data_IF_999677785240
#
_entry.id   IF_999677785240
#
_cell.length_a   1.000
_cell.length_b   1.000
_cell.length_c   1.000
_cell.angle_alpha   90.00
_cell.angle_beta   90.00
_cell.angle_gamma   90.00
#
_symmetry.space_group_name_H-M   'P 1'
#
loop_
_entity.id
_entity.type
_entity.pdbx_description
1 polymer ?
#
# COMPACT_ATOMS: atom_id res chain seq x y z
N UNK A 1 -30.58 21.36 65.21
CA UNK A 1 -29.37 21.54 64.40
C UNK A 1 -29.45 21.38 63.22
N UNK A 2 -28.73 22.33 62.24
CA UNK A 2 -27.81 22.91 62.17
C UNK A 2 -27.99 23.72 60.87
N UNK A 3 -27.73 25.39 60.79
CA UNK A 3 -27.35 25.72 59.45
C UNK A 3 -27.84 25.56 58.12
N UNK A 4 -28.76 26.57 57.78
CA UNK A 4 -28.62 27.60 56.48
C UNK A 4 -27.06 27.76 56.03
N UNK A 5 -27.25 28.96 54.65
CA UNK A 5 -27.94 28.30 53.71
C UNK A 5 -26.64 29.05 52.55
N UNK A 6 -27.35 29.58 51.33
CA UNK A 6 -26.61 30.19 50.15
C UNK A 6 -26.56 29.85 48.91
N UNK A 7 -27.93 30.57 47.99
CA UNK A 7 -27.51 31.95 47.28
C UNK A 7 -26.43 32.08 46.50
N UNK A 8 -27.09 32.39 45.17
CA UNK A 8 -26.21 33.55 44.17
C UNK A 8 -25.31 33.32 43.33
N UNK A 9 -25.71 33.00 42.03
CA UNK A 9 -25.25 33.90 40.72
C UNK A 9 -24.20 34.56 40.70
N UNK A 10 -23.41 34.58 39.28
CA UNK A 10 -22.95 35.31 38.72
C UNK A 10 -22.17 34.66 37.63
N UNK A 11 -22.71 35.32 36.73
CA UNK A 11 -22.35 35.42 34.79
C UNK A 11 -20.80 36.20 35.10
N UNK A 12 -19.83 36.03 34.42
CA UNK A 12 -18.63 36.29 33.72
C UNK A 12 -18.67 35.85 32.31
N UNK A 13 -18.79 37.10 31.51
CA UNK A 13 -18.00 37.11 30.18
C UNK A 13 -16.68 38.39 30.53
N UNK A 14 -15.56 37.28 30.16
CA UNK A 14 -14.46 38.39 29.56
C UNK A 14 -13.90 37.89 28.44
N UNK A 15 -13.46 38.31 27.48
CA UNK A 15 -12.77 38.38 26.12
C UNK A 15 -11.03 38.58 26.53
N UNK A 16 -10.49 38.09 25.91
CA UNK A 16 -8.83 38.00 25.77
C UNK A 16 -8.29 37.65 24.52
N UNK A 17 -8.36 38.71 23.98
CA UNK A 17 -7.66 38.61 22.11
C UNK A 17 -6.16 38.70 22.22
N UNK A 18 -6.26 37.69 21.10
CA UNK A 18 -4.51 37.53 19.82
C UNK A 18 -3.83 36.31 20.54
N UNK A 19 -3.44 36.18 19.42
CA UNK A 19 -2.24 35.35 19.31
C UNK A 19 -2.28 35.47 17.65
N UNK A 20 -1.68 35.95 16.88
CA UNK A 20 -1.46 35.90 15.31
C UNK A 20 -0.32 35.64 15.40
N UNK A 21 -0.08 34.34 15.16
CA UNK A 21 1.30 33.68 14.47
C UNK A 21 0.95 32.62 13.14
N UNK A 22 0.85 33.37 12.36
CA UNK A 22 0.51 32.74 10.82
C UNK A 22 1.74 31.78 11.01
N UNK A 23 2.42 30.42 11.39
CA UNK A 23 2.96 29.39 11.29
C UNK A 23 2.99 28.76 9.86
N UNK A 24 3.39 29.85 8.72
CA UNK A 24 3.65 29.87 7.33
C UNK A 24 5.09 29.24 7.05
N UNK A 25 4.86 27.80 8.27
CA UNK A 25 6.26 26.73 8.01
C UNK A 25 5.43 25.20 8.05
N UNK A 26 4.70 24.91 7.10
CA UNK A 26 4.52 23.52 7.16
C UNK A 26 5.87 22.63 6.40
N UNK A 27 6.27 21.92 7.88
CA UNK A 27 7.24 20.92 7.35
C UNK A 27 6.75 20.88 5.64
N UNK A 28 7.17 20.19 4.61
CA UNK A 28 7.16 19.81 4.06
C UNK A 28 6.47 17.80 4.15
N UNK A 29 5.45 17.67 4.28
CA UNK A 29 5.05 16.32 4.64
C UNK A 29 5.72 15.45 3.68
N UNK A 30 6.26 14.49 4.03
CA UNK A 30 7.01 13.35 3.27
C UNK A 30 5.38 13.15 2.51
N UNK A 31 5.06 12.81 0.84
CA UNK A 31 4.20 12.12 0.52
C UNK A 31 4.61 10.54 0.99
N UNK A 32 3.60 9.98 1.39
CA UNK A 32 3.48 8.28 1.72
C UNK A 32 2.67 7.59 1.07
N UNK A 33 3.42 6.42 1.07
CA UNK A 33 2.63 5.19 0.08
C UNK A 33 2.74 4.28 0.98
N UNK A 34 1.62 3.53 1.84
CA UNK A 34 1.72 2.45 1.75
C UNK A 34 0.90 1.11 1.35
N UNK A 35 1.43 -0.35 1.04
CA UNK A 35 0.82 -1.11 0.59
C UNK A 35 0.96 -2.54 1.29
N UNK A 36 -0.11 -3.13 1.65
CA UNK A 36 0.43 -4.91 2.23
C UNK A 36 -0.55 -5.58 1.91
N UNK A 37 0.07 -6.79 1.73
CA UNK A 37 -0.79 -8.10 1.69
C UNK A 37 -0.32 -9.13 2.94
N UNK A 38 -1.18 -9.99 3.30
CA UNK A 38 -1.15 -10.77 4.25
C UNK A 38 -1.75 -12.17 4.02
N UNK A 39 -1.38 -13.22 4.37
CA UNK A 39 -2.02 -14.51 4.39
C UNK A 39 -1.94 -15.73 5.02
N UNK A 40 -2.51 -16.13 5.98
CA UNK A 40 -2.42 -17.17 6.90
C UNK A 40 -3.31 -18.35 6.43
N UNK A 41 -2.27 -19.40 6.74
CA UNK A 41 -2.75 -20.88 6.34
C UNK A 41 -2.65 -21.48 7.98
N UNK A 42 -3.83 -22.62 8.22
CA UNK A 42 -4.03 -23.35 9.19
C UNK A 42 -4.53 -24.45 9.10
N UNK A 43 -4.28 -25.37 10.18
CA UNK A 43 -5.48 -26.80 10.04
C UNK A 43 -6.64 -26.36 10.15
N UNK A 44 -7.46 -25.18 10.57
CA UNK A 44 -8.76 -24.87 10.05
C UNK A 44 -8.96 -24.66 8.65
N UNK A 45 -8.30 -24.15 8.17
CA UNK A 45 -7.89 -23.00 6.87
C UNK A 45 -6.45 -23.06 5.97
N UNK A 46 -7.19 -24.12 5.44
CA UNK A 46 -5.61 -24.89 4.11
C UNK A 46 -5.31 -24.29 3.37
N UNK A 47 -6.33 -23.05 2.94
CA UNK A 47 -5.83 -22.25 1.84
C UNK A 47 -5.83 -20.70 2.19
N UNK A 48 -5.47 -19.70 1.94
CA UNK A 48 -4.78 -18.40 2.35
C UNK A 48 -4.45 -17.71 1.40
N UNK A 49 -4.57 -16.13 -0.01
CA UNK A 49 -4.36 -15.81 -0.65
C UNK A 49 -4.85 -13.78 -0.22
N UNK A 50 -3.40 -13.57 -0.18
CA UNK A 50 -4.24 -11.83 -0.44
C UNK A 50 -3.39 -10.94 -1.13
N UNK A 51 -3.72 -10.31 -2.40
CA UNK A 51 -3.22 -9.66 -3.21
C UNK A 51 -3.66 -8.42 -2.69
N UNK A 52 -2.49 -7.56 -2.86
CA UNK A 52 -2.60 -6.26 -2.71
C UNK A 52 -1.78 -5.39 -3.97
N UNK A 53 -2.83 -4.66 -4.57
CA UNK A 53 -2.00 -3.65 -5.89
C UNK A 53 -1.96 -2.26 -5.91
N UNK A 54 -1.10 -1.71 -5.71
CA UNK A 54 -1.39 0.13 -5.76
C UNK A 54 -0.76 0.50 -6.40
N UNK A 55 -0.91 1.75 -7.16
CA UNK A 55 -1.02 3.00 -7.86
C UNK A 55 -1.13 4.18 -7.31
N UNK A 56 0.17 4.88 -6.99
CA UNK A 56 0.14 6.09 -6.41
C UNK A 56 0.77 7.12 -7.43
N UNK A 57 0.36 8.56 -7.57
CA UNK A 57 1.06 9.40 -8.40
C UNK A 57 0.95 9.94 -7.58
N UNK A 58 2.04 11.13 -7.32
CA UNK A 58 2.51 11.87 -6.40
C UNK A 58 3.37 13.08 -7.01
N UNK A 59 3.40 14.71 -6.46
CA UNK A 59 4.29 15.50 -6.63
C UNK A 59 4.62 16.40 -5.22
N UNK A 60 5.90 15.05 -5.03
CA UNK A 60 6.58 15.83 -3.36
C UNK A 60 8.21 16.08 -4.09
N UNK A 61 8.24 16.44 -3.05
CA UNK A 61 10.01 16.47 -2.29
C UNK A 61 11.19 15.53 -1.78
N UNK A 62 9.95 14.98 -1.32
CA UNK A 62 9.97 13.78 -0.48
C UNK A 62 9.38 12.47 -0.58
N UNK A 63 9.29 11.08 -1.32
CA UNK A 63 8.71 10.35 -0.98
C UNK A 63 8.99 8.57 0.49
N UNK A 64 7.72 8.41 0.58
CA UNK A 64 8.15 7.51 1.90
C UNK A 64 7.16 6.34 1.02
N UNK A 65 7.68 5.04 1.02
CA UNK A 65 7.05 4.25 -0.02
C UNK A 65 7.38 2.91 0.97
N UNK A 66 6.13 2.12 1.53
CA UNK A 66 6.16 0.88 2.32
C UNK A 66 5.68 0.02 1.41
N UNK A 67 5.98 -1.61 1.16
CA UNK A 67 5.42 -2.28 0.24
C UNK A 67 5.65 -3.62 1.30
N UNK A 68 5.06 -4.25 1.39
CA UNK A 68 4.77 -5.12 2.28
C UNK A 68 4.06 -6.40 2.00
N UNK A 69 4.62 -7.90 1.84
CA UNK A 69 3.75 -9.53 1.87
C UNK A 69 4.37 -9.95 2.60
N UNK A 70 3.70 -10.78 3.48
CA UNK A 70 3.56 -11.40 4.53
C UNK A 70 2.53 -12.67 4.39
N UNK A 71 3.29 -13.79 4.44
CA UNK A 71 2.60 -15.39 3.96
C UNK A 71 3.14 -16.36 5.57
N UNK A 72 1.89 -16.71 5.95
CA UNK A 72 2.47 -17.94 6.72
C UNK A 72 1.45 -18.83 6.76
N UNK A 73 2.06 -20.13 6.91
CA UNK A 73 1.42 -21.55 6.95
C UNK A 73 1.75 -21.99 8.56
N UNK A 74 0.86 -22.31 9.31
CA UNK A 74 1.36 -22.95 10.81
C UNK A 74 0.29 -23.95 11.01
N UNK A 75 0.67 -25.19 11.68
CA UNK A 75 0.06 -26.50 12.35
C UNK A 75 -0.62 -27.23 11.59
N UNK A 76 0.04 -26.77 10.35
CA UNK A 76 -0.86 -28.05 9.88
C UNK A 76 -0.11 -29.19 8.33
N UNK A 77 -0.66 -29.42 7.21
CA UNK A 77 -0.24 -30.75 6.56
C UNK A 77 -0.83 -30.04 5.07
N UNK A 78 -0.22 -29.77 4.53
CA UNK A 78 -0.54 -29.33 2.85
C UNK A 78 -1.11 -27.72 3.04
N UNK A 79 -0.80 -26.87 3.61
CA UNK A 79 -1.22 -25.73 3.56
C UNK A 79 -0.86 -25.01 2.16
N UNK A 80 -1.68 -23.81 2.07
CA UNK A 80 -0.84 -22.97 0.89
C UNK A 80 -1.22 -21.56 1.09
N UNK A 81 -0.28 -20.67 1.27
CA UNK A 81 -0.49 -19.53 1.91
C UNK A 81 0.07 -18.34 1.02
N UNK A 82 -0.48 -17.32 0.20
CA UNK A 82 0.21 -16.33 -0.69
C UNK A 82 -0.07 -14.99 -0.23
N UNK A 83 0.85 -14.46 -0.22
CA UNK A 83 0.46 -13.37 0.13
C UNK A 83 1.23 -12.20 -1.21
N UNK A 84 0.98 -11.09 -2.29
CA UNK A 84 1.34 -10.28 -3.50
C UNK A 84 1.34 -9.27 -3.17
N UNK A 85 2.60 -8.72 -3.12
CA UNK A 85 2.03 -6.82 -3.13
C UNK A 85 3.05 -6.21 -3.89
N UNK A 86 2.23 -5.51 -4.68
CA UNK A 86 2.34 -4.06 -5.99
C UNK A 86 2.29 -2.91 -5.84
N UNK A 87 3.39 -2.10 -5.55
CA UNK A 87 3.20 -0.83 -5.01
C UNK A 87 4.04 -0.15 -6.33
N UNK A 88 3.64 0.85 -7.26
CA UNK A 88 3.97 2.05 -8.03
C UNK A 88 3.91 3.14 -7.64
N UNK A 89 4.71 3.72 -7.23
CA UNK A 89 4.95 5.28 -6.80
C UNK A 89 5.80 6.01 -8.11
N UNK A 90 4.75 6.84 -8.91
CA UNK A 90 5.10 7.78 -9.97
C UNK A 90 5.04 9.15 -9.18
N UNK A 91 6.54 9.85 -9.14
CA UNK A 91 6.27 11.32 -8.50
C UNK A 91 6.47 11.98 -9.85
N UNK A 92 5.91 12.80 -10.06
CA UNK A 92 5.73 14.08 -11.49
C UNK A 92 6.95 14.90 -11.03
N UNK A 93 7.21 15.07 -10.48
CA UNK A 93 8.79 15.95 -9.62
C UNK A 93 10.00 14.73 -9.53
N UNK A 94 11.04 15.18 -9.74
CA UNK A 94 12.17 14.39 -9.11
C UNK A 94 12.79 14.49 -7.48
N UNK A 95 11.97 13.79 -6.76
CA UNK A 95 12.10 14.33 -4.87
C UNK A 95 13.79 14.17 -4.74
N UNK A 96 13.78 15.31 -3.70
CA UNK A 96 15.14 15.35 -3.06
C UNK A 96 15.02 14.03 -1.92
N UNK A 97 14.54 13.18 -1.30
CA UNK A 97 14.93 12.58 -1.10
C UNK A 97 13.77 11.17 -1.02
N UNK A 98 14.27 9.48 -0.88
CA UNK A 98 13.20 8.57 -1.06
C UNK A 98 13.79 7.70 0.05
N UNK A 99 12.52 7.23 0.68
CA UNK A 99 12.64 6.22 1.88
C UNK A 99 11.63 5.12 1.00
N UNK A 100 12.24 4.02 0.87
CA UNK A 100 11.70 2.64 0.19
C UNK A 100 11.82 1.84 1.30
N UNK A 101 10.92 1.07 1.78
CA UNK A 101 10.65 -0.22 2.29
C UNK A 101 9.96 -1.34 1.10
N UNK A 102 10.32 -2.11 0.74
CA UNK A 102 10.13 -3.68 -0.05
C UNK A 102 10.41 -4.77 0.83
N UNK A 103 9.68 -5.35 1.16
CA UNK A 103 9.92 -6.59 2.22
C UNK A 103 8.36 -7.67 1.76
N UNK A 104 9.45 -8.67 1.54
CA UNK A 104 8.32 -10.42 1.47
C UNK A 104 9.46 -11.56 2.44
N UNK A 105 7.64 -12.14 2.67
CA UNK A 105 8.00 -13.32 4.02
C UNK A 105 7.39 -14.24 4.03
N UNK A 106 8.07 -15.19 3.92
CA UNK A 106 6.95 -16.90 3.77
C UNK A 106 8.03 -17.23 4.48
N UNK A 107 6.72 -17.96 5.72
CA UNK A 107 7.21 -18.98 7.01
C UNK A 107 6.04 -19.93 7.61
N UNK A 108 6.69 -21.40 7.32
CA UNK A 108 6.46 -22.43 7.40
C UNK A 108 6.45 -22.80 9.07
N UNK A 109 5.66 -22.74 10.23
CA UNK A 109 5.49 -23.18 11.58
C UNK A 109 5.03 -24.39 12.30
N UNK A 110 5.90 -25.28 12.36
CA UNK A 110 5.27 -27.12 12.86
C UNK A 110 3.99 -27.17 11.20
N UNK A 111 4.58 -27.42 10.01
CA UNK A 111 3.96 -27.72 9.14
C UNK A 111 4.67 -28.70 7.97
N UNK A 112 4.16 -29.70 7.51
CA UNK A 112 5.00 -30.61 6.30
C UNK A 112 3.51 -30.19 5.10
N UNK A 113 4.93 -30.24 4.23
CA UNK A 113 4.39 -30.11 2.80
C UNK A 113 3.52 -28.85 2.53
N UNK A 114 3.53 -27.61 3.31
CA UNK A 114 3.19 -26.32 3.30
C UNK A 114 3.70 -26.08 1.99
N UNK A 115 3.06 -25.19 1.15
CA UNK A 115 3.25 -24.01 0.02
C UNK A 115 3.13 -22.38 0.94
N UNK A 116 3.99 -22.16 1.31
CA UNK A 116 4.77 -20.71 1.40
C UNK A 116 5.09 -19.53 0.79
N UNK A 117 4.15 -18.23 0.18
CA UNK A 117 4.90 -17.51 -0.75
C UNK A 117 4.99 -16.29 -0.03
N UNK A 118 4.94 -15.31 0.42
CA UNK A 118 5.34 -13.67 0.00
C UNK A 118 6.26 -13.39 -0.23
N UNK A 119 5.81 -12.27 -1.65
CA UNK A 119 6.31 -11.59 -2.69
C UNK A 119 5.93 -10.53 -2.50
N UNK A 120 6.98 -9.05 -3.05
CA UNK A 120 6.65 -7.91 -3.17
C UNK A 120 7.65 -7.22 -4.00
N UNK A 121 6.95 -6.36 -4.88
CA UNK A 121 7.96 -5.32 -6.10
C UNK A 121 6.86 -4.45 -5.78
N UNK A 122 8.33 -3.41 -5.75
CA UNK A 122 7.94 -1.95 -5.16
C UNK A 122 8.67 -1.26 -6.57
N UNK A 123 8.09 -0.63 -7.41
CA UNK A 123 8.40 0.67 -8.28
C UNK A 123 8.27 2.39 -7.74
N UNK A 124 9.90 2.39 -7.90
CA UNK A 124 9.22 4.23 -8.07
C UNK A 124 9.85 5.15 -9.17
N UNK A 125 8.97 5.79 -9.87
CA UNK A 125 9.64 6.41 -10.80
C UNK A 125 9.83 8.45 -11.27
N UNK A 126 11.16 8.69 -10.60
CA UNK A 126 10.94 9.72 -10.30
C UNK A 126 10.81 10.22 -12.21
N UNK A 127 9.34 10.87 -12.50
CA UNK A 127 10.15 11.36 -13.88
C UNK A 127 8.80 12.77 -14.41
N UNK A 128 8.77 13.44 -15.10
CA UNK A 128 7.72 14.49 -15.38
C UNK A 128 6.78 13.94 -16.25
N UNK A 129 6.63 12.55 -15.90
CA UNK A 129 5.33 11.72 -16.49
C UNK A 129 4.05 11.38 -15.88
N UNK A 130 3.19 11.48 -16.34
CA UNK A 130 2.14 11.00 -15.62
C UNK A 130 1.05 10.09 -16.19
N UNK A 131 1.30 8.83 -15.70
CA UNK A 131 0.41 7.87 -16.05
C UNK A 131 -0.31 8.02 -16.95
N UNK A 132 -0.86 7.57 -18.32
CA UNK A 132 -1.91 8.15 -18.79
C UNK A 132 -2.77 7.05 -18.82
N UNK A 133 -4.08 7.07 -19.26
CA UNK A 133 -5.34 6.51 -19.04
C UNK A 133 -5.03 4.80 -19.98
N UNK A 134 -4.14 5.15 -20.81
CA UNK A 134 -3.74 3.60 -21.46
C UNK A 134 -2.84 2.74 -20.54
N UNK A 135 -2.05 3.33 -19.88
CA UNK A 135 -1.28 3.11 -18.58
C UNK A 135 -1.44 2.43 -17.72
N UNK A 136 -2.75 2.94 -17.19
CA UNK A 136 -3.24 3.00 -16.02
C UNK A 136 -4.30 1.59 -16.51
N UNK A 137 -5.36 1.68 -17.45
CA UNK A 137 -5.64 0.31 -17.84
C UNK A 137 -4.90 -0.60 -18.00
N UNK A 138 -4.02 -0.62 -18.50
CA UNK A 138 -2.54 -1.95 -18.83
C UNK A 138 -2.62 -2.45 -17.39
N UNK A 139 -2.12 -1.49 -16.28
CA UNK A 139 -1.65 -1.67 -14.95
C UNK A 139 -2.94 -2.69 -14.35
N UNK A 140 -4.23 -2.20 -14.49
CA UNK A 140 -5.44 -2.40 -14.04
C UNK A 140 -5.26 -4.26 -15.02
N UNK A 141 -5.27 -4.09 -15.59
CA UNK A 141 -5.12 -5.79 -16.20
C UNK A 141 -4.20 -6.33 -15.58
N UNK A 142 -3.09 -6.01 -15.22
CA UNK A 142 -1.89 -6.90 -14.36
C UNK A 142 -2.56 -6.82 -13.12
N UNK A 143 -3.39 -6.08 -12.40
CA UNK A 143 -4.28 -6.31 -11.01
C UNK A 143 -5.44 -7.46 -11.27
N UNK A 144 -5.91 -7.56 -11.87
CA UNK A 144 -6.82 -8.29 -12.99
C UNK A 144 -6.12 -9.93 -12.85
N UNK A 145 -4.92 -10.31 -13.33
CA UNK A 145 -3.96 -11.47 -13.62
C UNK A 145 -3.80 -11.61 -12.42
N UNK A 146 -3.02 -10.83 -11.68
CA UNK A 146 -2.81 -11.16 -9.94
C UNK A 146 -4.01 -12.04 -9.46
N UNK A 147 -5.34 -11.22 -9.44
CA UNK A 147 -6.31 -11.86 -8.93
C UNK A 147 -6.93 -12.83 -9.39
N UNK A 148 -6.37 -13.37 -11.00
CA UNK A 148 -6.68 -14.65 -11.33
C UNK A 148 -5.96 -15.79 -10.93
N UNK A 149 -4.86 -15.79 -10.21
CA UNK A 149 -3.97 -16.24 -9.45
C UNK A 149 -4.53 -17.24 -8.43
N UNK A 150 -5.43 -16.82 -7.65
CA UNK A 150 -6.18 -16.83 -6.97
C UNK A 150 -6.78 -18.88 -7.12
N UNK A 151 -7.54 -18.27 -8.24
CA UNK A 151 -8.51 -19.32 -8.80
C UNK A 151 -7.65 -20.48 -9.61
N UNK A 152 -6.34 -20.53 -9.68
CA UNK A 152 -5.22 -21.37 -10.39
C UNK A 152 -5.14 -22.61 -9.83
N UNK A 153 -5.15 -22.68 -8.48
CA UNK A 153 -4.39 -23.47 -7.72
C UNK A 153 -3.54 -24.21 -7.98
N UNK A 154 -2.57 -23.22 -8.20
CA UNK A 154 -0.89 -23.50 -8.82
C UNK A 154 -0.29 -23.56 -7.55
N UNK A 155 0.65 -24.68 -8.04
CA UNK A 155 1.56 -24.56 -6.62
C UNK A 155 2.33 -22.92 -6.55
N UNK A 156 2.75 -22.90 -5.59
CA UNK A 156 3.30 -21.37 -4.86
C UNK A 156 4.51 -21.09 -5.71
N UNK A 157 5.45 -22.22 -6.58
CA UNK A 157 6.47 -22.04 -7.30
C UNK A 157 6.07 -21.63 -8.62
N UNK A 158 5.02 -22.11 -9.24
CA UNK A 158 4.56 -21.37 -10.19
C UNK A 158 3.94 -20.49 -10.44
N UNK A 159 3.33 -20.12 -9.28
CA UNK A 159 2.82 -18.49 -8.96
C UNK A 159 3.95 -17.11 -8.71
N UNK A 160 4.64 -17.72 -7.77
CA UNK A 160 6.19 -16.86 -8.00
C UNK A 160 6.86 -16.17 -9.65
N UNK A 161 6.46 -17.42 -10.33
CA UNK A 161 7.76 -17.31 -11.72
C UNK A 161 5.98 -16.42 -12.55
N UNK A 162 5.23 -16.89 -11.75
CA UNK A 162 3.82 -15.82 -12.95
C UNK A 162 3.25 -14.11 -12.56
N UNK A 163 3.97 -14.00 -11.28
CA UNK A 163 4.04 -13.29 -10.48
C UNK A 163 5.41 -12.12 -10.88
N UNK A 164 6.31 -12.90 -11.62
CA UNK A 164 8.00 -12.24 -11.46
C UNK A 164 7.70 -11.42 -12.87
N UNK A 165 6.67 -12.94 -13.87
CA UNK A 165 6.62 -12.09 -15.08
C UNK A 165 5.72 -10.58 -15.24
N UNK A 166 4.72 -10.71 -14.27
CA UNK A 166 3.92 -9.72 -14.35
C UNK A 166 4.40 -8.52 -13.89
N UNK A 167 5.69 -8.52 -13.25
CA UNK A 167 6.21 -7.60 -12.72
C UNK A 167 7.10 -7.04 -13.91
N UNK A 168 7.79 -8.21 -14.63
CA UNK A 168 8.42 -7.39 -15.68
C UNK A 168 7.38 -6.47 -16.66
N UNK A 169 6.35 -6.86 -16.91
CA UNK A 169 5.33 -6.49 -17.36
C UNK A 169 4.95 -5.18 -17.16
N UNK A 170 5.12 -4.66 -15.58
CA UNK A 170 4.93 -3.46 -14.84
C UNK A 170 6.17 -2.51 -15.33
N UNK A 171 7.15 -3.38 -15.06
CA UNK A 171 8.44 -2.60 -15.68
C UNK A 171 8.56 -2.05 -16.93
N UNK A 172 8.31 -3.00 -17.98
CA UNK A 172 8.15 -2.33 -19.38
C UNK A 172 6.93 -1.19 -19.16
N UNK A 173 5.74 -0.96 -19.08
CA UNK A 173 4.68 -0.19 -19.31
C UNK A 173 5.50 1.12 -18.52
N UNK A 174 6.12 1.13 -17.23
CA UNK A 174 6.39 1.96 -16.60
C UNK A 174 8.11 3.00 -17.50
N UNK A 175 8.80 1.63 -18.06
CA UNK A 175 9.80 2.64 -19.16
C UNK A 175 9.02 2.96 -20.29
N UNK A 176 8.02 2.56 -20.57
CA UNK A 176 7.45 3.29 -22.18
C UNK A 176 6.51 4.05 -22.04
N UNK A 177 5.95 4.66 -20.71
CA UNK A 177 4.78 5.47 -20.42
C UNK A 177 5.15 6.78 -20.85
N UNK A 178 4.13 7.15 -21.79
CA UNK A 178 4.15 8.57 -22.37
C UNK A 178 3.84 10.03 -21.64
N UNK A 179 4.12 11.06 -22.12
CA UNK A 179 3.43 12.22 -21.51
C UNK A 179 2.16 12.23 -21.34
N UNK A 180 0.94 11.53 -20.48
CA UNK A 180 -0.43 11.99 -20.26
C UNK A 180 -0.71 13.34 -19.86
N UNK A 181 -1.64 13.78 -19.90
CA UNK A 181 -2.56 14.84 -19.68
C UNK A 181 -3.14 14.40 -18.14
N UNK A 182 -3.02 14.94 -17.09
CA UNK A 182 -3.74 15.20 -16.05
C UNK A 182 -4.77 16.34 -15.83
N UNK A 183 -6.08 15.82 -15.40
CA UNK A 183 -6.80 17.06 -14.63
C UNK A 183 -6.07 16.81 -13.21
N UNK A 184 -6.17 17.92 -12.06
CA UNK A 184 -5.84 18.09 -11.13
C UNK A 184 -6.15 17.33 -9.94
N UNK A 185 -6.42 16.12 -9.97
CA UNK A 185 -7.81 15.60 -9.11
C UNK A 185 -6.14 14.22 -8.50
N UNK A 186 -5.74 14.32 -7.58
CA UNK A 186 -5.07 13.23 -6.43
C UNK A 186 -5.83 12.08 -6.56
N UNK A 187 -6.31 11.36 -7.35
CA UNK A 187 -6.16 9.53 -7.46
C UNK A 187 -5.17 9.11 -7.12
N UNK A 188 -5.46 7.86 -6.25
CA UNK A 188 -5.02 7.10 -6.19
C UNK A 188 -5.62 5.69 -6.30
N UNK A 189 -5.23 4.82 -6.02
CA UNK A 189 -6.00 3.47 -6.49
C UNK A 189 -5.00 2.49 -5.73
N UNK A 190 -6.33 2.02 -4.54
CA UNK A 190 -5.50 0.49 -3.91
C UNK A 190 -6.51 -0.68 -4.52
N UNK A 191 -6.63 -1.37 -4.98
CA UNK A 191 -6.89 -2.86 -4.83
C UNK A 191 -6.69 -3.75 -4.28
N UNK A 192 -7.26 -4.25 -3.68
CA UNK A 192 -7.31 -5.23 -2.40
C UNK A 192 -8.12 -6.57 -2.13
N UNK A 193 -7.75 -7.56 -2.90
CA UNK A 193 -8.80 -8.90 -2.67
C UNK A 193 -8.75 -10.23 -2.06
#
# INVERSE_FOLDING_TARGET
MKFHPKRAAAVFAAVIMGVSALVTGGTAQASSASNYASSHASYWNHHSFDVAFQVRQMFSSSVNATNEADANSRNCTGCHSVAIAFQIVADGKVPTHVSAHNFGSAVNVNCSDCQTLGIAYQFIVAKPTVLSWSDQAKLWRIDAQLWSLYWSNAPASQIAGQVSALAGQVAYILAHAGHGYWPLVHHYITWRH
#
